data_IF_286529788750
#
_entry.id   IF_286529788750
#
_cell.length_a   1.000
_cell.length_b   1.000
_cell.length_c   1.000
_cell.angle_alpha   90.00
_cell.angle_beta   90.00
_cell.angle_gamma   90.00
#
_symmetry.space_group_name_H-M   'P 1'
#
loop_
_entity.id
_entity.type
_entity.pdbx_description
1 polymer ?
#
# COMPACT_ATOMS: atom_id res chain seq x y z
N UNK A 1 42.91 -12.71 21.50
CA UNK A 1 43.60 -11.26 21.80
C UNK A 1 42.61 -10.39 21.33
N UNK A 2 41.93 -9.43 21.81
CA UNK A 2 41.55 -7.78 21.04
C UNK A 2 42.04 -7.73 19.61
N UNK A 3 40.95 -7.79 18.62
CA UNK A 3 39.64 -6.50 18.79
C UNK A 3 39.98 -5.40 18.10
N UNK A 4 39.36 -4.93 17.06
CA UNK A 4 39.82 -3.82 16.23
C UNK A 4 38.56 -3.78 14.97
N UNK A 5 37.46 -2.67 15.51
CA UNK A 5 36.08 -2.98 14.79
C UNK A 5 35.58 -2.22 13.62
N UNK A 6 35.10 -2.21 13.14
CA UNK A 6 34.74 -1.57 11.86
C UNK A 6 33.85 -0.38 11.54
N UNK A 7 34.21 0.91 11.44
CA UNK A 7 33.35 2.13 11.46
C UNK A 7 32.24 1.53 10.06
N UNK A 8 30.96 1.87 9.97
CA UNK A 8 30.36 2.01 9.00
C UNK A 8 29.84 3.57 8.98
N UNK A 9 30.02 3.92 7.58
CA UNK A 9 29.63 5.09 7.08
C UNK A 9 28.10 4.77 6.29
N UNK A 10 26.92 5.29 6.74
CA UNK A 10 26.47 5.52 5.88
C UNK A 10 25.68 6.89 5.95
N UNK A 11 26.05 7.48 4.62
CA UNK A 11 25.65 8.68 4.05
C UNK A 11 24.36 9.51 4.39
N UNK A 12 23.81 10.01 5.18
CA UNK A 12 22.59 11.08 4.44
C UNK A 12 22.88 11.67 3.43
N UNK A 13 21.90 11.58 2.57
CA UNK A 13 21.94 12.26 1.25
C UNK A 13 20.13 12.97 1.31
N UNK A 14 20.30 14.48 1.95
CA UNK A 14 19.40 15.21 1.83
C UNK A 14 19.34 16.53 0.41
N UNK A 15 18.23 16.33 -0.69
CA UNK A 15 18.03 16.75 -1.31
C UNK A 15 17.71 17.84 -1.52
N UNK A 16 17.77 19.19 -0.77
CA UNK A 16 16.69 20.51 -0.74
C UNK A 16 17.09 20.91 -1.91
N UNK A 17 16.41 21.13 -2.95
CA UNK A 17 16.35 21.96 -3.67
C UNK A 17 14.98 23.20 -3.73
N UNK A 18 15.10 24.59 -3.67
CA UNK A 18 14.09 25.54 -3.71
C UNK A 18 13.49 25.87 -4.70
N UNK A 19 12.39 26.22 -4.82
CA UNK A 19 11.94 26.74 -6.11
C UNK A 19 11.06 27.65 -5.73
N UNK A 20 11.19 28.79 -5.54
CA UNK A 20 10.97 30.12 -6.05
C UNK A 20 10.13 30.52 -6.68
N UNK A 21 8.46 30.83 -6.78
CA UNK A 21 7.79 31.24 -7.72
C UNK A 21 7.94 32.61 -7.97
N UNK A 22 8.68 32.87 -9.33
CA UNK A 22 8.53 34.25 -10.27
C UNK A 22 7.24 34.36 -10.36
N UNK A 23 6.67 35.86 -10.15
CA UNK A 23 6.00 36.44 -10.35
C UNK A 23 5.99 36.79 -11.68
N UNK A 24 5.15 37.14 -12.66
CA UNK A 24 5.22 37.19 -13.89
C UNK A 24 3.79 38.22 -14.15
N UNK A 25 4.02 39.56 -14.01
CA UNK A 25 2.87 40.46 -14.36
C UNK A 25 2.20 40.21 -15.80
N UNK A 26 0.89 40.95 -16.23
CA UNK A 26 0.50 40.89 -17.49
C UNK A 26 -0.57 39.99 -17.76
N UNK A 27 -1.75 39.54 -17.19
CA UNK A 27 -2.55 39.96 -18.12
C UNK A 27 -3.81 40.26 -17.72
N UNK A 28 -4.17 41.17 -17.60
CA UNK A 28 -5.29 41.78 -17.17
C UNK A 28 -6.22 41.71 -18.71
N UNK A 29 -7.78 40.93 -18.93
CA UNK A 29 -9.05 41.37 -19.87
C UNK A 29 -9.94 40.37 -19.16
N UNK A 30 -11.02 40.63 -18.98
CA UNK A 30 -12.16 40.15 -18.47
C UNK A 30 -13.07 40.11 -19.45
N UNK A 31 -13.25 39.18 -19.84
CA UNK A 31 -15.14 38.49 -21.20
C UNK A 31 -15.74 39.33 -20.51
N UNK A 32 -16.65 39.96 -20.99
CA UNK A 32 -18.59 39.76 -20.65
C UNK A 32 -19.02 39.54 -20.48
N UNK A 33 -19.68 39.39 -19.01
CA UNK A 33 -21.04 38.62 -18.81
C UNK A 33 -22.17 39.18 -19.45
N UNK A 34 -22.65 37.97 -20.13
CA UNK A 34 -23.82 38.21 -21.00
C UNK A 34 -25.02 37.60 -19.53
N UNK A 35 -26.16 38.96 -19.52
CA UNK A 35 -27.39 39.01 -18.52
C UNK A 35 -28.32 37.98 -19.46
N UNK A 36 -28.69 36.48 -18.33
CA UNK A 36 -29.87 35.47 -19.01
C UNK A 36 -30.46 35.02 -17.82
N UNK A 37 -31.73 35.81 -17.60
CA UNK A 37 -33.07 35.50 -16.94
C UNK A 37 -33.18 34.83 -16.39
N UNK A 38 -33.31 34.78 -14.99
CA UNK A 38 -34.16 34.13 -13.75
C UNK A 38 -35.71 33.41 -14.32
N UNK A 39 -35.83 32.50 -14.15
CA UNK A 39 -36.84 31.50 -13.83
C UNK A 39 -36.80 30.13 -14.17
N UNK A 40 -36.86 29.89 -13.03
CA UNK A 40 -37.31 27.94 -13.25
C UNK A 40 -36.94 27.22 -11.64
N UNK A 41 -37.87 28.31 -10.32
CA UNK A 41 -37.65 27.25 -9.14
C UNK A 41 -39.25 26.98 -8.91
N UNK A 42 -39.79 25.54 -8.90
CA UNK A 42 -40.76 24.73 -8.27
C UNK A 42 -40.80 23.67 -9.03
N UNK A 43 -40.30 22.67 -8.75
CA UNK A 43 -40.33 20.93 -8.35
C UNK A 43 -39.22 21.07 -7.34
N UNK A 44 -39.25 20.96 -6.31
CA UNK A 44 -38.52 20.11 -5.44
C UNK A 44 -39.83 18.84 -4.82
N UNK A 45 -38.93 17.83 -5.60
CA UNK A 45 -39.85 16.72 -5.67
C UNK A 45 -39.66 16.23 -3.75
N UNK A 46 -40.59 15.81 -3.14
CA UNK A 46 -40.50 16.19 -1.48
C UNK A 46 -40.14 14.37 -1.14
N UNK A 47 -39.69 13.37 -1.94
CA UNK A 47 -38.79 12.54 -1.77
C UNK A 47 -37.19 12.61 -2.16
N UNK A 48 -36.91 13.79 -2.56
CA UNK A 48 -35.05 13.57 -2.25
C UNK A 48 -34.79 14.25 -0.68
N UNK A 49 -35.73 14.40 0.27
CA UNK A 49 -34.97 15.22 1.06
C UNK A 49 -35.42 13.53 2.01
N UNK A 50 -35.88 12.99 1.93
CA UNK A 50 -36.23 11.52 2.69
C UNK A 50 -35.11 10.61 2.39
N UNK A 51 -34.84 10.40 1.00
CA UNK A 51 -33.43 9.98 0.53
C UNK A 51 -31.92 10.30 1.12
N UNK A 52 -31.90 11.72 1.70
CA UNK A 52 -31.34 12.34 1.77
C UNK A 52 -30.51 12.30 3.68
N UNK A 53 -31.73 12.87 4.25
CA UNK A 53 -31.79 12.31 5.64
C UNK A 53 -31.18 10.52 5.96
N UNK A 54 -31.97 9.61 4.98
CA UNK A 54 -31.07 8.19 5.30
C UNK A 54 -29.48 7.92 5.09
N UNK A 55 -29.20 9.09 4.21
CA UNK A 55 -27.28 8.95 4.15
C UNK A 55 -26.73 9.55 5.13
N UNK A 56 -27.08 10.43 6.22
CA UNK A 56 -27.11 10.77 7.34
C UNK A 56 -26.57 10.10 8.27
N UNK A 57 -27.09 8.95 8.12
CA UNK A 57 -27.18 8.24 9.67
C UNK A 57 -26.25 7.62 10.15
N UNK A 58 -25.42 8.23 10.98
CA UNK A 58 -24.01 7.09 11.75
C UNK A 58 -24.30 6.02 12.18
N UNK A 59 -23.57 5.19 11.09
CA UNK A 59 -23.91 4.03 11.50
C UNK A 59 -23.39 3.29 13.26
N UNK A 60 -24.35 2.39 13.91
CA UNK A 60 -24.06 1.61 15.09
C UNK A 60 -22.17 0.69 14.73
N UNK A 61 -21.81 0.31 16.35
CA UNK A 61 -20.83 -0.40 15.61
C UNK A 61 -21.81 -2.04 14.83
N UNK A 62 -23.12 -2.46 15.38
CA UNK A 62 -23.21 -3.36 15.28
C UNK A 62 -23.87 -3.58 13.52
N UNK A 63 -24.44 -1.97 12.74
CA UNK A 63 -24.52 -2.21 11.65
C UNK A 63 -23.46 -2.14 10.84
N UNK A 64 -22.25 -1.54 11.39
CA UNK A 64 -20.70 -1.87 10.55
C UNK A 64 -20.55 -3.74 10.55
N UNK A 65 -20.67 -4.41 11.17
CA UNK A 65 -20.47 -5.38 11.59
C UNK A 65 -21.55 -6.39 10.83
N UNK A 66 -22.74 -6.11 10.87
CA UNK A 66 -23.62 -7.37 10.36
C UNK A 66 -23.72 -6.68 8.61
N UNK A 67 -23.39 -5.23 8.30
CA UNK A 67 -23.47 -4.58 6.95
C UNK A 67 -22.03 -5.54 6.46
N UNK A 68 -20.76 -5.42 6.34
CA UNK A 68 -19.39 -6.29 6.58
C UNK A 68 -19.70 -7.77 6.09
N UNK A 69 -20.30 -8.71 7.25
CA UNK A 69 -20.30 -10.00 7.43
C UNK A 69 -21.41 -9.92 6.33
N UNK A 70 -22.33 -9.49 5.83
CA UNK A 70 -23.69 -9.72 4.44
C UNK A 70 -22.83 -9.35 2.93
N UNK A 71 -21.68 -9.05 3.02
CA UNK A 71 -20.41 -8.53 2.29
C UNK A 71 -21.10 -6.90 1.40
N UNK A 72 -22.26 -6.27 1.96
CA UNK A 72 -22.39 -4.78 1.25
C UNK A 72 -20.52 -3.43 1.09
N UNK A 73 -21.05 -3.60 -0.19
CA UNK A 73 -19.80 -3.17 -0.69
C UNK A 73 -19.67 -1.04 0.22
N UNK A 74 -21.08 -0.94 0.30
CA UNK A 74 -20.71 0.75 0.75
C UNK A 74 -20.04 0.39 2.52
N UNK A 75 -20.99 -0.33 2.90
CA UNK A 75 -20.94 -0.45 4.44
C UNK A 75 -19.18 -0.81 4.41
N UNK A 76 -18.69 -1.74 3.78
CA UNK A 76 -17.10 -1.86 3.88
C UNK A 76 -16.51 -0.67 3.47
N UNK A 77 -17.10 -0.15 2.70
CA UNK A 77 -16.02 1.46 2.26
C UNK A 77 -16.04 2.22 2.65
N UNK A 78 -17.25 2.29 4.06
CA UNK A 78 -17.81 3.40 5.04
C UNK A 78 -16.76 2.73 6.11
N UNK A 79 -16.48 1.97 6.66
CA UNK A 79 -15.50 1.38 7.49
C UNK A 79 -13.95 1.57 6.95
N UNK A 80 -13.59 1.57 5.98
CA UNK A 80 -12.28 1.98 5.23
C UNK A 80 -12.21 3.50 5.55
N UNK A 81 -13.18 4.28 5.36
CA UNK A 81 -12.91 5.45 5.47
C UNK A 81 -12.74 5.89 7.18
N UNK A 82 -13.66 4.91 8.43
CA UNK A 82 -12.95 4.90 9.68
C UNK A 82 -11.37 5.23 9.98
N UNK A 83 -11.21 3.63 9.04
CA UNK A 83 -9.50 3.09 9.21
C UNK A 83 -8.48 4.47 8.37
N UNK A 84 -8.90 5.25 7.75
CA UNK A 84 -8.37 6.16 7.14
C UNK A 84 -8.72 7.44 7.65
N UNK A 85 -9.38 7.84 8.44
CA UNK A 85 -9.30 8.77 9.26
C UNK A 85 -8.00 9.47 10.22
N UNK A 86 -7.77 10.84 10.49
CA UNK A 86 -7.16 11.18 11.35
C UNK A 86 -7.73 11.53 12.83
N UNK A 87 -9.22 11.51 12.96
CA UNK A 87 -9.93 11.67 14.04
C UNK A 87 -9.91 10.27 15.07
N UNK A 88 -9.56 10.81 16.40
CA UNK A 88 -9.58 9.20 17.39
C UNK A 88 -10.82 8.32 17.63
N UNK A 89 -12.07 9.42 17.55
CA UNK A 89 -13.24 8.32 17.95
C UNK A 89 -13.06 7.80 16.60
N UNK A 90 -12.99 8.04 15.53
CA UNK A 90 -12.75 7.00 14.07
C UNK A 90 -12.36 5.70 13.98
N UNK A 91 -11.20 5.97 14.75
CA UNK A 91 -10.02 5.16 14.81
C UNK A 91 -10.21 4.09 16.03
N UNK A 92 -11.08 4.30 16.96
CA UNK A 92 -11.29 3.58 17.79
C UNK A 92 -12.85 2.68 17.80
N UNK A 93 -13.69 3.14 16.80
CA UNK A 93 -14.60 2.37 16.02
C UNK A 93 -14.00 1.56 15.33
N UNK A 94 -13.25 2.19 14.04
CA UNK A 94 -12.64 1.04 13.23
C UNK A 94 -11.86 0.20 13.78
N UNK A 95 -10.72 0.09 14.88
CA UNK A 95 -10.88 -1.05 15.87
C UNK A 95 -11.45 -1.87 16.28
N UNK A 96 -12.75 -1.40 17.12
CA UNK A 96 -13.78 -2.29 18.12
C UNK A 96 -14.71 -3.09 16.68
N UNK A 97 -14.56 -2.49 15.40
CA UNK A 97 -14.90 -3.59 13.80
C UNK A 97 -14.48 -4.19 13.88
N UNK A 98 -12.71 -4.44 13.80
CA UNK A 98 -11.58 -4.94 13.36
C UNK A 98 -11.53 -5.84 14.25
N UNK A 99 -11.68 -5.85 15.40
CA UNK A 99 -11.72 -7.01 16.73
C UNK A 99 -12.89 -7.87 17.15
N UNK A 100 -14.66 -7.36 15.80
CA UNK A 100 -14.76 -8.46 16.30
C UNK A 100 -14.15 -9.50 15.42
N UNK A 101 -14.12 -9.02 14.16
CA UNK A 101 -13.43 -10.21 13.28
C UNK A 101 -12.51 -11.10 13.03
N UNK A 102 -11.35 -10.74 14.10
CA UNK A 102 -10.00 -11.40 14.24
C UNK A 102 -10.39 -12.74 14.56
N UNK A 103 -11.32 -13.38 14.67
CA UNK A 103 -11.65 -15.16 14.89
C UNK A 103 -11.98 -15.32 13.40
N UNK A 104 -12.85 -14.97 12.69
CA UNK A 104 -13.13 -14.95 11.60
C UNK A 104 -12.25 -14.52 10.04
N UNK A 105 -11.07 -13.90 10.73
CA UNK A 105 -10.00 -13.46 9.39
C UNK A 105 -8.97 -14.17 9.17
N UNK A 106 -8.16 -14.18 8.30
CA UNK A 106 -7.23 -15.30 7.54
C UNK A 106 -7.05 -16.30 7.05
N UNK A 107 -8.14 -16.71 6.05
CA UNK A 107 -8.63 -17.18 5.29
C UNK A 107 -8.35 -17.04 3.89
N UNK A 108 -8.58 -15.87 3.96
CA UNK A 108 -7.76 -15.78 2.37
C UNK A 108 -6.60 -15.95 1.74
N UNK A 109 -6.12 -15.79 0.89
CA UNK A 109 -4.51 -15.62 0.50
C UNK A 109 -4.19 -14.22 -0.33
N UNK A 110 -3.32 -13.66 0.24
CA UNK A 110 -2.34 -12.30 0.50
C UNK A 110 -1.70 -12.65 -0.95
N UNK A 111 -1.80 -11.79 -1.86
CA UNK A 111 -0.56 -11.74 -3.01
C UNK A 111 0.19 -10.27 -2.95
N UNK A 112 0.93 -9.65 -2.57
CA UNK A 112 1.46 -9.08 -3.39
C UNK A 112 2.31 -8.82 -4.36
N UNK A 113 2.01 -7.69 -5.46
CA UNK A 113 2.47 -7.57 -6.56
C UNK A 113 3.20 -6.40 -6.88
N UNK A 114 4.41 -6.41 -7.40
CA UNK A 114 5.31 -4.97 -7.65
C UNK A 114 5.93 -5.52 -9.57
N UNK A 115 6.49 -4.11 -9.69
CA UNK A 115 6.97 -4.09 -10.63
C UNK A 115 7.65 -2.83 -10.95
N UNK A 116 8.43 -2.69 -12.31
CA UNK A 116 8.85 -1.43 -12.61
C UNK A 116 7.76 -0.60 -13.89
N UNK A 117 7.82 0.54 -13.98
CA UNK A 117 7.01 1.33 -14.11
C UNK A 117 7.02 0.73 -15.70
N UNK A 118 5.56 0.63 -15.91
CA UNK A 118 5.26 0.09 -17.92
C UNK A 118 5.42 -1.97 -18.03
N UNK A 119 5.86 -2.15 -17.15
CA UNK A 119 5.84 -3.51 -16.81
C UNK A 119 4.23 -4.36 -17.20
N UNK A 120 3.60 -3.07 -17.33
CA UNK A 120 1.82 -4.07 -17.66
C UNK A 120 1.25 -4.86 -16.37
N UNK A 121 1.68 -3.98 -14.74
CA UNK A 121 1.04 -4.64 -13.39
C UNK A 121 -0.62 -4.05 -13.76
N UNK A 122 -0.62 -2.92 -14.00
CA UNK A 122 -2.31 -3.07 -13.88
C UNK A 122 -3.12 -4.23 -14.64
N UNK A 123 -2.57 -4.34 -16.55
CA UNK A 123 -3.52 -4.88 -17.43
C UNK A 123 -3.16 -6.25 -16.49
N UNK A 124 -2.39 -6.67 -16.07
CA UNK A 124 -1.72 -8.00 -15.11
C UNK A 124 -2.95 -8.38 -14.42
N UNK A 125 -2.92 -7.24 -13.35
CA UNK A 125 -3.61 -7.83 -12.19
C UNK A 125 -5.39 -7.97 -12.48
N UNK A 126 -5.93 -6.45 -13.52
CA UNK A 126 -7.18 -7.17 -14.46
C UNK A 126 -7.34 -8.56 -14.94
N UNK A 127 -6.38 -8.70 -15.95
CA UNK A 127 -6.64 -10.53 -16.84
C UNK A 127 -6.46 -11.27 -15.58
N UNK A 128 -5.34 -11.71 -14.08
CA UNK A 128 -5.40 -12.40 -13.04
C UNK A 128 -6.59 -12.46 -12.46
N UNK A 129 -6.67 -11.34 -12.06
CA UNK A 129 -8.56 -10.87 -11.22
C UNK A 129 -9.45 -11.69 -12.23
N UNK A 130 -9.64 -11.21 -13.01
CA UNK A 130 -10.69 -11.67 -13.98
C UNK A 130 -10.95 -13.31 -13.69
N UNK A 131 -9.86 -14.01 -14.42
CA UNK A 131 -9.19 -15.53 -14.18
C UNK A 131 -9.53 -16.50 -12.97
N UNK A 132 -9.21 -15.26 -12.23
CA UNK A 132 -10.08 -15.83 -10.47
C UNK A 132 -11.26 -15.62 -10.50
N UNK A 133 -11.74 -14.95 -10.39
CA UNK A 133 -13.38 -14.49 -10.03
C UNK A 133 -13.96 -15.25 -11.20
N UNK A 134 -13.38 -15.72 -12.67
CA UNK A 134 -14.20 -16.81 -13.24
C UNK A 134 -13.84 -18.06 -12.53
N UNK A 135 -13.39 -18.79 -11.70
CA UNK A 135 -13.18 -19.41 -10.87
C UNK A 135 -14.05 -19.60 -9.57
N UNK A 136 -15.08 -18.22 -9.65
CA UNK A 136 -15.79 -18.76 -8.73
C UNK A 136 -15.64 -17.78 -7.10
N UNK A 137 -14.01 -17.28 -7.28
CA UNK A 137 -13.21 -16.53 -5.96
C UNK A 137 -13.70 -14.45 -6.15
N UNK A 138 -13.91 -14.91 -4.82
CA UNK A 138 -14.01 -13.10 -4.67
C UNK A 138 -12.52 -12.25 -4.12
N UNK A 139 -12.19 -11.21 -5.16
CA UNK A 139 -11.25 -10.71 -5.38
C UNK A 139 -11.21 -9.14 -4.17
N UNK A 140 -10.58 -9.10 -3.27
CA UNK A 140 -9.79 -7.03 -3.04
C UNK A 140 -8.66 -7.02 -4.21
N UNK A 141 -8.70 -5.84 -4.22
CA UNK A 141 -7.36 -4.96 -5.24
C UNK A 141 -7.27 -3.77 -3.98
N UNK A 142 -6.35 -3.84 -3.59
CA UNK A 142 -5.94 -2.68 -2.86
C UNK A 142 -4.36 -2.06 -3.11
N UNK A 143 -3.94 -0.94 -2.94
CA UNK A 143 -3.03 0.05 -3.93
C UNK A 143 -2.69 0.62 -3.04
N UNK A 144 -1.18 0.79 -2.11
CA UNK A 144 -0.22 1.60 -1.85
C UNK A 144 0.82 2.11 -2.71
N UNK A 145 0.59 3.34 -2.82
CA UNK A 145 0.86 4.76 -3.30
C UNK A 145 1.56 5.25 -2.51
N UNK A 146 2.90 5.75 -2.05
CA UNK A 146 3.28 6.43 -1.39
C UNK A 146 3.30 7.69 -2.14
N UNK A 147 3.58 7.91 -3.31
CA UNK A 147 3.34 9.93 -3.80
C UNK A 147 2.08 10.16 -3.71
N UNK A 148 1.09 9.60 -3.64
CA UNK A 148 -0.78 10.15 -3.72
C UNK A 148 -0.24 11.26 -2.11
N UNK A 149 0.26 11.13 -0.91
CA UNK A 149 0.75 12.35 -0.55
C UNK A 149 1.00 13.87 -0.86
N UNK A 150 1.35 13.54 -2.11
CA UNK A 150 2.12 14.79 -3.33
C UNK A 150 1.06 15.55 -4.04
N UNK A 151 0.23 14.36 -4.15
CA UNK A 151 -0.97 14.68 -5.47
C UNK A 151 -2.05 14.55 -4.83
N UNK A 152 -2.55 14.41 -3.56
CA UNK A 152 -3.65 14.74 -3.01
C UNK A 152 -4.38 13.60 -3.74
N UNK A 153 -4.16 12.65 -4.27
CA UNK A 153 -4.97 11.24 -4.57
C UNK A 153 -5.26 11.31 -6.33
N UNK A 154 -4.70 10.19 -6.56
CA UNK A 154 -5.71 9.68 -8.07
C UNK A 154 -6.47 9.32 -7.48
N UNK A 155 -7.81 9.65 -7.18
CA UNK A 155 -9.45 8.70 -7.11
C UNK A 155 -9.21 8.14 -8.60
N UNK A 156 -9.28 8.39 -10.10
CA UNK A 156 -9.83 8.32 -10.99
C UNK A 156 -8.59 7.27 -11.68
N UNK A 157 -7.34 7.68 -11.08
CA UNK A 157 -6.31 7.06 -12.32
C UNK A 157 -6.21 5.56 -11.87
N UNK A 158 -6.51 4.82 -10.98
CA UNK A 158 -6.34 3.64 -10.91
C UNK A 158 -7.89 2.37 -11.34
N UNK A 159 -8.76 3.81 -11.12
CA UNK A 159 -10.04 2.78 -11.36
C UNK A 159 -10.33 2.91 -12.90
N UNK A 160 -9.79 3.71 -13.69
CA UNK A 160 -9.73 3.30 -15.18
C UNK A 160 -9.03 2.81 -15.69
N UNK A 161 -7.91 2.35 -14.89
CA UNK A 161 -6.85 0.70 -15.74
C UNK A 161 -7.47 -0.60 -15.45
N UNK A 162 -8.46 -0.52 -14.68
CA UNK A 162 -8.90 -2.12 -14.76
C UNK A 162 -10.46 -1.73 -14.58
N UNK A 163 -10.89 -1.52 -15.55
CA UNK A 163 -12.43 -1.34 -15.93
C UNK A 163 -13.46 -2.67 -16.05
N UNK A 164 -12.81 -3.59 -16.36
CA UNK A 164 -13.71 -5.21 -16.41
C UNK A 164 -13.79 -5.69 -14.92
N UNK A 165 -12.58 -5.39 -14.21
CA UNK A 165 -12.45 -5.71 -12.72
C UNK A 165 -13.36 -4.76 -11.63
N UNK A 166 -14.05 -3.07 -12.26
CA UNK A 166 -14.39 -2.09 -11.24
C UNK A 166 -15.63 -2.54 -11.50
N UNK A 167 -15.99 -3.39 -12.75
CA UNK A 167 -18.00 -3.29 -13.00
C UNK A 167 -17.99 -4.71 -12.55
N UNK A 168 -17.26 -5.53 -11.83
CA UNK A 168 -17.14 -7.25 -11.14
C UNK A 168 -18.33 -6.82 -9.52
N UNK A 169 -19.06 -7.62 -9.21
CA UNK A 169 -19.96 -7.67 -8.20
C UNK A 169 -18.81 -8.44 -7.08
N UNK A 170 -18.19 -9.67 -7.72
CA UNK A 170 -17.01 -10.51 -7.07
C UNK A 170 -16.05 -9.84 -6.80
N UNK A 171 -15.63 -8.43 -7.34
CA UNK A 171 -14.02 -7.57 -7.25
C UNK A 171 -14.24 -6.64 -6.40
N UNK A 172 -13.87 -5.92 -5.54
CA UNK A 172 -12.96 -4.71 -4.88
C UNK A 172 -12.06 -3.97 -5.03
N UNK A 173 -12.32 -3.00 -5.48
CA UNK A 173 -10.56 -2.41 -5.77
C UNK A 173 -10.93 -0.40 -4.90
N UNK A 174 -9.98 -0.70 -3.94
CA UNK A 174 -9.44 0.09 -3.54
C UNK A 174 -8.08 0.96 -3.89
N UNK A 175 -8.24 2.35 -4.30
CA UNK A 175 -6.84 3.40 -3.89
C UNK A 175 -6.47 3.33 -3.08
N UNK A 176 -5.22 3.72 -3.15
CA UNK A 176 -4.12 4.26 -2.21
C UNK A 176 -4.90 5.38 -1.29
N UNK A 177 -5.08 4.91 0.17
CA UNK A 177 -5.24 6.59 0.94
C UNK A 177 -3.98 7.71 0.24
N UNK A 178 -5.30 8.99 0.38
CA UNK A 178 -4.67 10.53 0.19
C UNK A 178 -3.35 10.80 0.77
N UNK A 179 -3.14 10.68 2.09
CA UNK A 179 -2.80 11.54 3.38
C UNK A 179 -1.75 10.45 4.20
N UNK A 180 -0.64 10.51 4.19
CA UNK A 180 -0.41 9.62 5.49
C UNK A 180 1.18 9.44 5.27
N UNK A 181 2.17 8.96 6.15
CA UNK A 181 3.58 8.61 5.42
C UNK A 181 3.52 7.24 4.97
N UNK A 182 4.26 7.12 4.26
CA UNK A 182 4.36 5.72 4.01
C UNK A 182 3.93 4.50 5.01
N UNK A 183 4.25 4.59 6.54
CA UNK A 183 3.96 3.88 7.43
C UNK A 183 2.58 4.19 7.79
N UNK A 184 1.66 5.29 7.48
CA UNK A 184 0.62 5.42 7.75
C UNK A 184 -0.46 4.75 7.04
N UNK A 185 0.31 4.93 5.76
CA UNK A 185 -0.59 3.80 4.35
C UNK A 185 -0.82 2.63 4.72
N UNK A 186 0.39 1.95 4.84
CA UNK A 186 0.50 0.79 4.91
C UNK A 186 -0.27 -0.20 6.31
N UNK A 187 -0.16 1.03 7.05
CA UNK A 187 -1.21 0.58 8.37
C UNK A 187 -2.39 0.33 8.13
N UNK A 188 -2.82 1.07 7.03
CA UNK A 188 -4.41 1.19 6.59
C UNK A 188 -4.83 0.42 5.94
N UNK A 189 -3.87 0.11 4.65
CA UNK A 189 -3.76 -1.04 4.12
C UNK A 189 -4.06 -2.29 4.95
N UNK A 190 -3.43 -2.42 5.82
CA UNK A 190 -3.14 -4.18 6.56
C UNK A 190 -4.56 -3.62 6.95
N UNK A 191 -5.40 -3.21 7.92
CA UNK A 191 -6.20 -2.42 8.81
C UNK A 191 -7.52 -3.62 7.59
N UNK A 192 -7.34 -2.66 6.63
CA UNK A 192 -8.19 -2.13 5.30
C UNK A 192 -8.69 -4.14 5.09
N UNK A 193 -7.30 -5.41 5.27
CA UNK A 193 -7.10 -6.73 4.69
C UNK A 193 -7.65 -7.06 5.36
N UNK A 194 -8.19 -6.92 6.69
CA UNK A 194 -8.83 -7.54 7.77
C UNK A 194 -10.76 -7.17 7.64
N UNK A 195 -10.55 -6.23 7.21
CA UNK A 195 -12.37 -5.86 6.85
C UNK A 195 -12.40 -6.65 5.14
N UNK A 196 -11.51 -6.67 4.12
CA UNK A 196 -11.71 -7.16 3.22
C UNK A 196 -11.87 -8.50 3.10
N UNK A 197 -11.15 -9.86 3.85
CA UNK A 197 -11.38 -10.91 4.45
C UNK A 197 -12.87 -11.04 5.37
N UNK A 198 -12.81 -10.06 6.42
CA UNK A 198 -14.61 -10.21 6.58
C UNK A 198 -15.60 -10.03 6.07
N UNK A 199 -15.86 -9.31 5.14
CA UNK A 199 -16.60 -9.06 4.01
C UNK A 199 -16.64 -10.47 2.64
N UNK A 200 -15.65 -11.35 3.50
CA UNK A 200 -15.90 -12.66 2.11
C UNK A 200 -14.98 -12.33 1.03
N UNK A 201 -13.77 -11.85 1.49
CA UNK A 201 -13.18 -11.88 -0.22
C UNK A 201 -11.77 -12.69 0.44
N UNK A 202 -11.78 -13.81 -0.47
CA UNK A 202 -10.81 -15.11 -0.49
C UNK A 202 -9.48 -14.65 -0.71
N UNK A 203 -9.21 -13.84 -1.89
CA UNK A 203 -8.28 -13.04 -2.40
C UNK A 203 -7.76 -11.89 -2.09
N UNK A 204 -6.48 -11.74 -1.91
CA UNK A 204 -6.54 -9.89 -1.41
C UNK A 204 -5.25 -9.86 -2.68
N UNK A 205 -5.44 -9.01 -3.51
CA UNK A 205 -4.34 -8.43 -4.26
C UNK A 205 -3.50 -6.91 -3.02
N UNK A 206 -2.46 -6.81 -3.20
CA UNK A 206 -1.47 -5.47 -2.73
C UNK A 206 -1.08 -5.51 -3.97
N UNK A 207 -1.05 -4.07 -4.86
CA UNK A 207 -0.42 -3.50 -5.61
C UNK A 207 0.61 -2.66 -4.83
N UNK A 208 1.43 -2.48 -5.21
CA UNK A 208 2.86 -1.19 -5.19
C UNK A 208 2.71 -0.25 -6.34
N UNK A 209 2.22 1.28 -6.41
CA UNK A 209 2.55 1.83 -7.30
C UNK A 209 4.00 2.90 -7.02
N UNK A 210 4.68 2.36 -8.21
CA UNK A 210 6.35 2.76 -8.60
C UNK A 210 7.30 2.44 -7.98
N UNK A 211 8.68 3.32 -8.31
CA UNK A 211 9.90 2.80 -7.42
C UNK A 211 9.99 3.25 -6.04
N UNK A 212 9.90 2.31 -4.84
CA UNK A 212 10.06 2.89 -3.25
C UNK A 212 10.88 2.24 -2.41
N UNK A 213 10.53 2.06 -1.15
CA UNK A 213 10.09 1.39 -0.03
C UNK A 213 8.94 0.46 0.33
N UNK A 214 7.90 0.95 -0.92
CA UNK A 214 6.41 0.27 -0.30
C UNK A 214 6.65 -1.31 -0.54
N UNK A 215 7.36 -1.78 -1.31
CA UNK A 215 7.89 -3.65 -1.77
C UNK A 215 8.01 -3.81 -0.34
N UNK A 216 8.94 -3.54 0.71
CA UNK A 216 9.17 -4.24 1.69
C UNK A 216 7.89 -4.09 3.01
N UNK A 217 6.95 -2.58 2.93
CA UNK A 217 5.72 -2.29 3.54
C UNK A 217 4.64 -3.61 2.92
N UNK A 218 4.92 -3.89 1.73
CA UNK A 218 3.99 -4.94 0.91
C UNK A 218 4.48 -6.45 1.62
N UNK A 219 5.73 -6.62 1.05
CA UNK A 219 5.92 -7.97 1.86
C UNK A 219 5.68 -8.32 2.79
N UNK A 220 5.66 -7.56 4.29
CA UNK A 220 5.16 -7.52 5.66
C UNK A 220 3.93 -7.54 5.74
N UNK A 221 2.95 -7.76 5.20
CA UNK A 221 1.27 -7.87 4.97
C UNK A 221 1.08 -9.01 3.95
N UNK A 222 1.75 -9.80 2.96
CA UNK A 222 1.38 -10.70 2.36
C UNK A 222 2.04 -12.13 2.60
N UNK A 223 1.12 -13.13 1.95
CA UNK A 223 1.38 -14.52 2.24
C UNK A 223 2.43 -14.88 0.60
N UNK A 224 2.37 -14.63 -0.24
CA UNK A 224 3.15 -14.84 -1.53
C UNK A 224 3.58 -13.65 -2.15
N UNK A 225 4.83 -13.09 -2.61
CA UNK A 225 4.95 -11.69 -3.52
C UNK A 225 5.58 -11.66 -4.67
N UNK A 226 4.74 -11.60 -5.11
CA UNK A 226 5.26 -11.55 -7.22
C UNK A 226 5.43 -10.45 -7.55
N UNK A 227 7.19 -10.50 -8.24
CA UNK A 227 7.72 -9.82 -9.20
C UNK A 227 7.55 -9.62 -10.45
N UNK A 228 6.74 -8.50 -10.95
CA UNK A 228 6.97 -8.29 -13.07
C UNK A 228 7.63 -8.03 -13.37
N UNK A 229 8.50 -8.52 -13.85
CA UNK A 229 9.66 -7.84 -14.71
C UNK A 229 9.10 -8.08 -16.38
N UNK A 230 9.91 -7.30 -17.70
CA UNK A 230 10.29 -7.17 -18.81
C UNK A 230 11.21 -8.41 -18.99
N UNK A 231 11.28 -8.67 -20.43
CA UNK A 231 12.60 -9.33 -21.32
C UNK A 231 13.62 -8.29 -21.75
N UNK A 232 15.07 -8.15 -22.01
CA UNK A 232 15.56 -7.03 -22.65
C UNK A 232 15.78 -5.87 -21.62
N UNK A 233 15.45 -6.21 -20.45
CA UNK A 233 15.86 -4.96 -19.37
C UNK A 233 17.26 -5.43 -18.74
N UNK A 234 18.42 -5.68 -19.56
CA UNK A 234 19.24 -5.74 -18.91
C UNK A 234 20.44 -5.00 -18.50
N UNK A 235 20.15 -3.84 -18.11
CA UNK A 235 20.71 -3.08 -16.91
C UNK A 235 19.43 -2.48 -16.06
N UNK A 236 18.26 -3.11 -16.00
CA UNK A 236 16.94 -3.26 -15.00
C UNK A 236 17.67 -4.09 -13.86
N UNK A 237 18.05 -4.73 -13.94
CA UNK A 237 18.61 -6.19 -12.97
C UNK A 237 19.44 -4.73 -12.00
N UNK A 238 20.14 -3.84 -12.12
CA UNK A 238 20.71 -2.94 -11.26
C UNK A 238 19.84 -1.88 -10.81
N UNK A 239 18.87 -1.40 -11.78
CA UNK A 239 17.53 -1.11 -11.48
C UNK A 239 16.70 -1.56 -10.39
N UNK A 240 16.66 -2.47 -10.21
CA UNK A 240 16.00 -3.65 -9.08
C UNK A 240 16.85 -4.05 -7.77
N UNK A 241 16.43 -3.09 -7.29
CA UNK A 241 17.42 -2.77 -5.54
C UNK A 241 17.51 -4.50 -5.31
N UNK A 242 18.52 -4.92 -4.95
CA UNK A 242 18.95 -5.87 -4.32
C UNK A 242 18.19 -6.78 -3.49
N UNK A 243 17.14 -5.90 -2.53
CA UNK A 243 16.16 -6.56 -1.72
C UNK A 243 15.65 -6.97 -2.01
N UNK A 244 14.78 -6.31 -3.17
CA UNK A 244 13.20 -6.58 -3.80
C UNK A 244 13.34 -8.29 -4.64
N UNK A 245 14.38 -8.79 -5.15
CA UNK A 245 14.67 -9.49 -6.09
C UNK A 245 14.51 -10.61 -4.44
N UNK A 246 15.16 -10.54 -3.26
CA UNK A 246 15.41 -11.60 -2.48
C UNK A 246 14.11 -11.47 -1.80
N UNK A 247 13.04 -10.67 -1.83
CA UNK A 247 11.54 -10.90 -1.40
C UNK A 247 10.45 -11.36 -2.35
N UNK A 248 10.51 -12.09 -3.36
CA UNK A 248 10.42 -12.72 -4.40
C UNK A 248 10.25 -14.13 -4.03
N UNK A 249 8.62 -14.51 -4.06
CA UNK A 249 8.41 -15.83 -4.26
C UNK A 249 8.28 -16.40 -5.70
N UNK A 250 7.95 -15.28 -6.66
CA UNK A 250 7.98 -15.91 -8.02
C UNK A 250 8.37 -14.39 -8.84
N UNK A 251 9.04 -14.97 -10.07
CA UNK A 251 9.44 -13.46 -10.91
C UNK A 251 8.68 -14.05 -12.24
N UNK A 252 7.72 -13.23 -12.50
CA UNK A 252 6.91 -13.38 -13.96
C UNK A 252 7.06 -12.07 -15.15
N UNK A 253 7.62 -12.55 -15.71
CA UNK A 253 8.47 -11.86 -17.06
C UNK A 253 6.96 -11.94 -17.91
N UNK A 254 6.48 -10.67 -17.98
CA UNK A 254 5.52 -10.20 -18.88
C UNK A 254 5.53 -9.76 -20.33
N UNK A 255 4.63 -9.39 -20.98
CA UNK A 255 4.78 -8.69 -22.22
C UNK A 255 5.92 -10.01 -23.55
N UNK A 256 5.31 -11.12 -23.33
CA UNK A 256 6.17 -12.30 -23.96
C UNK A 256 5.78 -12.43 -25.25
N UNK A 257 4.48 -12.14 -25.33
CA UNK A 257 3.70 -11.82 -26.82
C UNK A 257 4.33 -10.41 -27.73
N UNK A 258 5.21 -10.10 -27.28
CA UNK A 258 5.87 -8.49 -27.70
C UNK A 258 7.51 -9.29 -28.12
N UNK A 259 7.78 -9.88 -26.91
CA UNK A 259 9.32 -10.11 -26.95
C UNK A 259 9.63 -11.03 -27.79
N UNK A 260 10.82 -11.00 -28.50
CA UNK A 260 11.55 -11.68 -29.10
C UNK A 260 12.14 -13.38 -28.20
N UNK A 261 11.85 -14.41 -28.90
CA UNK A 261 11.76 -15.80 -28.21
C UNK A 261 13.32 -16.17 -27.33
N UNK A 262 14.40 -15.73 -28.05
CA UNK A 262 15.71 -15.65 -27.73
C UNK A 262 15.80 -14.96 -26.33
N UNK A 263 15.38 -13.88 -26.82
CA UNK A 263 15.92 -12.44 -25.34
C UNK A 263 15.00 -13.20 -23.94
N UNK A 264 13.69 -13.53 -24.23
CA UNK A 264 12.63 -14.22 -23.19
C UNK A 264 13.24 -15.04 -22.58
N UNK A 265 14.14 -16.34 -23.34
CA UNK A 265 14.73 -17.53 -23.04
C UNK A 265 15.91 -17.11 -22.07
N UNK A 266 16.41 -15.64 -22.56
CA UNK A 266 17.94 -15.28 -21.67
C UNK A 266 17.46 -15.10 -20.61
N UNK A 267 16.71 -13.65 -20.68
CA UNK A 267 15.75 -13.33 -19.38
C UNK A 267 15.57 -14.34 -18.23
N UNK A 268 14.78 -15.12 -18.53
CA UNK A 268 14.15 -16.45 -17.98
C UNK A 268 15.42 -17.00 -17.29
N UNK A 269 16.81 -17.28 -17.90
CA UNK A 269 17.63 -18.34 -17.48
C UNK A 269 18.59 -17.25 -16.16
N UNK A 270 18.49 -15.88 -16.55
CA UNK A 270 19.09 -14.65 -15.98
C UNK A 270 19.07 -14.74 -14.47
N UNK A 271 17.25 -14.68 -14.44
CA UNK A 271 16.39 -14.38 -13.48
C UNK A 271 16.41 -15.62 -12.49
N UNK A 272 16.59 -16.67 -13.32
CA UNK A 272 16.21 -17.85 -12.73
C UNK A 272 18.01 -18.16 -11.43
N UNK A 273 19.41 -18.15 -12.44
CA UNK A 273 20.03 -18.11 -11.73
C UNK A 273 20.79 -17.18 -10.68
N UNK A 274 19.35 -15.81 -10.60
CA UNK A 274 19.75 -15.04 -9.92
C UNK A 274 19.28 -15.28 -8.22
N UNK A 275 18.50 -15.80 -8.66
CA UNK A 275 16.71 -16.76 -7.44
C UNK A 275 18.26 -17.58 -6.38
N UNK A 276 18.75 -18.38 -7.51
CA UNK A 276 19.29 -19.45 -7.04
C UNK A 276 20.81 -19.41 -6.27
N UNK A 277 21.20 -17.86 -6.79
CA UNK A 277 22.28 -17.23 -5.55
C UNK A 277 21.83 -17.10 -4.17
N UNK A 278 20.59 -16.75 -3.82
CA UNK A 278 19.74 -16.20 -2.52
C UNK A 278 19.71 -17.71 -1.34
N UNK A 279 20.16 -17.93 -0.34
CA UNK A 279 19.78 -18.73 0.74
C UNK A 279 18.56 -19.25 0.36
N UNK A 280 18.92 -20.65 0.62
CA UNK A 280 16.75 -21.42 0.96
C UNK A 280 16.15 -20.74 1.34
N UNK A 281 14.96 -20.23 1.42
CA UNK A 281 13.59 -19.75 1.98
C UNK A 281 13.30 -20.58 2.90
N UNK A 282 12.98 -20.01 4.51
CA UNK A 282 12.58 -20.65 5.31
C UNK A 282 11.19 -21.25 5.29
N UNK A 283 10.42 -20.84 4.20
CA UNK A 283 9.50 -21.49 3.75
C UNK A 283 9.41 -23.11 3.26
N UNK A 284 10.45 -23.49 2.35
CA UNK A 284 10.65 -24.97 2.02
C UNK A 284 10.51 -24.39 0.43
N UNK A 285 9.96 -23.13 0.34
CA UNK A 285 9.88 -22.80 -1.45
C UNK A 285 10.90 -22.38 -1.81
N UNK A 286 10.84 -22.98 -3.41
CA UNK A 286 12.03 -22.76 -4.54
C UNK A 286 11.09 -21.20 -5.33
N UNK A 287 11.80 -19.92 -5.16
CA UNK A 287 11.22 -19.27 -6.14
C UNK A 287 11.41 -19.84 -7.73
N UNK A 288 10.46 -19.65 -8.41
CA UNK A 288 10.74 -19.99 -9.93
C UNK A 288 10.31 -18.71 -10.68
N UNK A 289 10.99 -18.59 -12.01
CA UNK A 289 10.53 -17.85 -13.10
C UNK A 289 9.98 -18.16 -13.62
N UNK A 290 8.56 -17.28 -14.38
CA UNK A 290 7.72 -17.61 -15.09
C UNK A 290 7.50 -16.56 -16.13
N UNK A 291 6.79 -16.66 -17.48
CA UNK A 291 6.66 -16.06 -18.66
C UNK A 291 5.10 -15.26 -19.08
N UNK A 292 4.35 -14.25 -19.34
CA UNK A 292 3.23 -14.53 -19.62
C UNK A 292 3.13 -13.11 -19.98
N UNK A 293 1.86 -13.24 -21.30
CA UNK A 293 1.44 -11.93 -21.47
C UNK A 293 0.02 -11.70 -21.02
N UNK A 294 -0.26 -10.05 -19.82
CA UNK A 294 -1.30 -10.26 -19.54
C UNK A 294 -2.07 -9.92 -20.91
N UNK A 295 -1.68 -9.48 -21.90
CA UNK A 295 -2.40 -8.90 -23.14
C UNK A 295 -3.28 -9.69 -23.19
N UNK A 296 -2.44 -11.10 -23.87
CA UNK A 296 -3.12 -11.95 -24.63
C UNK A 296 -3.61 -13.38 -23.65
N UNK A 297 -3.64 -12.98 -22.25
CA UNK A 297 -3.26 -14.09 -21.04
C UNK A 297 -2.64 -15.75 -20.63
N UNK A 298 -1.80 -15.25 -21.78
CA UNK A 298 -0.91 -16.15 -21.76
C UNK A 298 -0.17 -16.62 -20.88
N UNK A 299 0.10 -17.76 -19.80
CA UNK A 299 1.06 -17.67 -18.61
C UNK A 299 0.08 -17.33 -17.47
N UNK A 300 -1.08 -16.65 -17.66
CA UNK A 300 -2.05 -16.33 -16.39
C UNK A 300 -2.59 -17.38 -15.05
N UNK A 301 -3.33 -18.63 -16.25
CA UNK A 301 -3.38 -19.84 -15.15
C UNK A 301 -1.93 -20.44 -14.52
N UNK A 302 -1.25 -20.30 -15.63
CA UNK A 302 -0.27 -21.24 -13.99
C UNK A 302 0.80 -20.44 -13.32
N UNK A 303 0.64 -19.06 -13.66
CA UNK A 303 1.03 -18.44 -12.50
C UNK A 303 0.12 -18.22 -10.82
N UNK A 304 -1.03 -17.92 -11.50
CA UNK A 304 -2.40 -18.35 -10.35
C UNK A 304 -1.85 -19.95 -9.80
N UNK A 305 -1.73 -21.17 -10.53
CA UNK A 305 -1.56 -22.27 -10.10
C UNK A 305 0.04 -22.36 -8.92
N UNK A 306 0.86 -22.09 -10.31
CA UNK A 306 2.04 -21.31 -8.89
C UNK A 306 1.84 -20.92 -7.77
N UNK A 307 1.20 -19.45 -7.23
CA UNK A 307 0.82 -19.22 -6.39
C UNK A 307 -0.43 -20.16 -5.08
N UNK A 308 -0.78 -20.72 -5.91
CA UNK A 308 -2.14 -22.40 -5.08
C UNK A 308 -0.91 -23.40 -4.70
N UNK A 309 0.03 -23.47 -5.52
CA UNK A 309 0.87 -24.17 -5.19
C UNK A 309 1.76 -23.72 -3.65
N UNK A 310 2.09 -22.59 -3.93
CA UNK A 310 3.24 -22.18 -2.49
C UNK A 310 1.93 -22.19 -1.62
N UNK A 311 0.94 -21.64 -1.37
CA UNK A 311 -0.04 -22.14 -0.43
C UNK A 311 -0.24 -23.17 0.04
N UNK A 312 -0.17 -24.08 -0.86
CA UNK A 312 -0.68 -25.81 -0.17
C UNK A 312 1.02 -25.87 0.21
N UNK A 313 1.85 -25.79 -0.06
CA UNK A 313 3.14 -26.42 0.39
C UNK A 313 3.63 -25.51 1.83
N UNK A 314 3.34 -24.32 2.06
CA UNK A 314 3.38 -23.30 2.93
C UNK A 314 2.29 -23.89 4.32
N UNK A 315 1.13 -24.18 3.87
CA UNK A 315 0.19 -24.66 5.08
C UNK A 315 0.26 -25.81 5.14
N UNK A 316 0.70 -26.95 4.25
CA UNK A 316 1.32 -28.31 4.65
C UNK A 316 2.48 -28.42 5.70
N UNK A 317 3.40 -27.58 5.63
CA UNK A 317 4.53 -27.23 6.44
C UNK A 317 4.69 -26.25 7.43
N UNK A 318 3.36 -25.73 7.87
CA UNK A 318 2.95 -25.10 9.03
C UNK A 318 3.81 -23.24 8.66
N UNK A 319 4.49 -23.39 7.51
CA UNK A 319 5.19 -22.13 7.65
C UNK A 319 4.08 -20.96 7.39
N UNK A 320 3.15 -20.98 6.61
CA UNK A 320 1.81 -19.91 6.16
C UNK A 320 1.56 -19.03 7.56
N UNK A 321 1.24 -19.46 8.54
CA UNK A 321 0.58 -19.79 9.69
C UNK A 321 1.60 -18.47 10.74
N UNK A 322 2.77 -19.73 10.42
CA UNK A 322 3.65 -18.76 11.16
C UNK A 322 4.62 -17.53 10.91
N UNK A 323 4.19 -17.36 9.42
CA UNK A 323 4.23 -15.92 8.62
C UNK A 323 3.63 -15.05 9.42
N UNK A 324 2.66 -15.38 8.96
CA UNK A 324 1.33 -14.74 9.38
C UNK A 324 1.87 -13.93 10.61
N UNK A 325 1.85 -14.92 11.94
CA UNK A 325 2.35 -14.76 13.82
C UNK A 325 3.52 -13.74 13.17
N UNK A 326 4.32 -14.03 12.43
CA UNK A 326 5.71 -12.90 12.57
C UNK A 326 5.65 -11.24 11.82
N UNK A 327 4.77 -11.46 11.01
CA UNK A 327 3.69 -10.26 10.30
C UNK A 327 3.20 -9.69 11.18
N UNK A 328 2.18 -10.18 12.21
CA UNK A 328 0.66 -9.35 13.00
C UNK A 328 2.51 -9.02 14.43
N UNK A 329 3.42 -9.72 14.90
CA UNK A 329 4.57 -9.28 15.90
C UNK A 329 4.99 -7.78 15.27
N UNK A 330 5.60 -8.06 13.97
CA UNK A 330 6.73 -6.96 13.30
C UNK A 330 5.52 -5.84 13.32
N UNK A 331 4.15 -5.97 13.00
CA UNK A 331 3.62 -4.70 13.18
C UNK A 331 2.59 -3.94 14.08
N UNK A 332 3.13 -4.80 15.29
CA UNK A 332 2.59 -4.49 16.89
C UNK A 332 3.59 -3.82 17.23
N UNK A 333 4.59 -3.86 17.29
CA UNK A 333 6.09 -2.99 17.46
C UNK A 333 6.42 -1.45 15.80
N UNK A 334 5.84 -1.88 14.90
CA UNK A 334 5.87 -1.14 14.30
C UNK A 334 4.70 0.43 14.65
N UNK A 335 3.57 -0.33 14.79
CA UNK A 335 2.89 0.73 15.55
C UNK A 335 3.15 1.32 16.63
N UNK A 336 3.93 0.84 17.43
CA UNK A 336 4.43 1.78 18.84
C UNK A 336 5.21 2.44 18.31
N UNK A 337 6.24 2.09 17.38
CA UNK A 337 7.12 3.15 17.35
C UNK A 337 6.98 4.13 16.46
N UNK A 338 5.62 4.23 15.37
CA UNK A 338 5.11 5.33 14.56
C UNK A 338 4.45 6.08 15.63
N UNK A 339 3.14 5.48 16.47
CA UNK A 339 3.16 6.00 17.63
C UNK A 339 3.63 7.12 18.81
N UNK A 340 5.10 6.57 19.32
CA UNK A 340 5.63 6.70 20.03
C UNK A 340 6.49 8.44 19.32
N UNK A 341 6.89 8.22 17.70
CA UNK A 341 7.25 8.99 16.98
C UNK A 341 6.32 10.58 16.59
N UNK A 342 5.36 10.31 16.27
CA UNK A 342 4.06 10.84 16.16
C UNK A 342 3.65 11.72 16.95
N UNK A 343 3.45 10.73 18.33
CA UNK A 343 3.64 11.82 19.62
C UNK A 343 4.66 12.56 19.87
N UNK A 344 5.68 12.29 19.97
CA UNK A 344 7.36 13.54 19.96
C UNK A 344 7.09 14.60 18.68
N UNK A 345 7.00 14.34 17.78
CA UNK A 345 6.92 15.48 16.81
C UNK A 345 5.50 16.30 17.00
N UNK A 346 4.71 15.65 17.35
CA UNK A 346 3.01 16.12 17.53
C UNK A 346 2.99 16.92 18.80
N UNK A 347 4.23 16.91 20.04
CA UNK A 347 4.47 17.84 20.57
C UNK A 347 4.04 18.63 20.94
N UNK A 348 3.56 20.21 21.08
CA UNK A 348 3.49 21.51 21.03
C UNK A 348 4.75 22.32 21.30
N UNK A 349 5.16 21.81 21.97
CA UNK A 349 6.71 22.31 22.92
C UNK A 349 7.89 21.66 22.28
N UNK A 350 7.76 20.53 21.49
CA UNK A 350 8.97 19.72 21.00
C UNK A 350 8.91 20.26 19.28
N UNK A 351 7.96 20.69 18.62
CA UNK A 351 7.36 21.08 17.93
C UNK A 351 8.31 22.58 17.20
N UNK A 352 7.80 23.34 18.62
CA UNK A 352 8.28 24.84 18.99
C UNK A 352 10.16 24.68 18.63
N UNK A 353 10.27 23.92 19.47
CA UNK A 353 12.02 23.90 20.01
C UNK A 353 12.33 23.12 18.49
N UNK A 354 12.05 22.34 17.43
CA UNK A 354 12.46 21.65 16.56
C UNK A 354 13.71 22.43 15.57
N UNK A 355 12.94 23.17 14.70
CA UNK A 355 13.85 24.36 14.03
C UNK A 355 14.88 25.14 14.25
N UNK A 356 15.05 25.33 16.11
CA UNK A 356 16.18 25.96 16.35
C UNK A 356 17.17 24.92 16.77
N UNK A 357 16.93 23.59 17.01
CA UNK A 357 17.86 22.85 16.79
C UNK A 357 18.65 22.16 15.80
N UNK A 358 17.49 22.11 14.62
CA UNK A 358 17.59 21.90 13.51
C UNK A 358 18.73 22.82 13.03
N UNK A 359 18.73 24.18 13.00
CA UNK A 359 19.76 25.32 12.83
C UNK A 359 21.23 24.73 13.25
N UNK A 360 21.01 24.69 14.68
CA UNK A 360 22.64 24.59 15.09
C UNK A 360 23.31 23.55 14.55
N UNK A 361 22.32 22.14 13.73
CA UNK A 361 23.26 21.09 13.65
C UNK A 361 23.57 21.42 12.70
N UNK A 362 23.12 22.33 11.42
CA UNK A 362 23.18 22.59 10.43
C UNK A 362 24.24 23.75 10.53
N UNK A 363 24.30 24.65 10.94
CA UNK A 363 25.63 25.10 11.46
C UNK A 363 26.62 24.84 11.79
N UNK A 364 26.94 23.67 12.30
CA UNK A 364 27.89 22.62 13.14
C UNK A 364 28.41 23.21 14.25
N UNK A 365 27.10 24.14 15.17
CA UNK A 365 27.17 24.48 16.37
C UNK A 365 26.65 23.37 17.39
N UNK A 366 26.11 22.22 17.04
CA UNK A 366 25.80 21.10 17.94
C UNK A 366 25.69 19.78 17.26
N UNK A 367 25.89 18.64 17.49
CA UNK A 367 26.02 17.46 16.67
C UNK A 367 24.45 16.93 16.63
N UNK A 368 24.46 16.53 15.58
CA UNK A 368 22.97 15.85 15.52
C UNK A 368 22.34 14.88 16.52
N UNK A 369 23.29 14.17 17.21
CA UNK A 369 22.97 13.66 18.16
C UNK A 369 22.76 14.12 19.55
N UNK A 370 23.24 15.47 19.78
CA UNK A 370 23.16 16.00 21.12
C UNK A 370 22.26 16.90 20.84
N UNK A 371 21.82 17.29 19.60
CA UNK A 371 20.30 18.05 18.99
C UNK A 371 19.43 16.92 19.60
N UNK A 372 19.36 15.88 19.04
CA UNK A 372 18.25 15.00 19.24
C UNK A 372 18.29 14.84 21.19
N UNK A 373 19.16 14.33 21.81
CA UNK A 373 19.16 14.26 22.99
C UNK A 373 18.57 15.09 23.90
N UNK A 374 18.76 16.39 23.57
CA UNK A 374 18.15 17.30 24.29
C UNK A 374 17.04 17.63 23.59
N UNK A 375 16.31 17.27 22.57
CA UNK A 375 15.05 17.08 22.59
C UNK A 375 14.19 15.96 23.18
N UNK A 376 14.52 14.97 23.14
CA UNK A 376 14.27 13.89 23.95
C UNK A 376 13.94 14.12 25.29
N UNK A 377 15.08 14.71 25.93
CA UNK A 377 14.65 15.25 26.94
C UNK A 377 14.05 16.42 27.85
N UNK A 378 13.66 17.18 26.79
CA UNK A 378 12.76 18.15 26.76
C UNK A 378 11.08 17.42 26.51
N UNK A 379 10.91 16.26 25.68
CA UNK A 379 9.50 15.57 25.95
C UNK A 379 9.67 14.93 26.57
N UNK A 380 10.50 13.92 27.45
CA UNK A 380 10.49 13.07 28.86
C UNK A 380 10.20 14.20 29.70
N UNK A 381 10.90 15.24 29.79
CA UNK A 381 9.94 16.24 31.40
C UNK A 381 8.96 16.86 30.74
N UNK A 382 8.30 16.88 29.74
CA UNK A 382 6.86 17.10 29.54
C UNK A 382 5.88 16.26 29.76
N UNK A 383 6.12 14.49 29.80
CA UNK A 383 4.94 13.63 29.54
C UNK A 383 5.47 13.39 31.25
N UNK A 384 6.65 13.24 31.96
CA UNK A 384 6.92 13.27 33.40
C UNK A 384 6.39 13.94 34.43
N UNK A 385 5.96 16.11 33.95
CA UNK A 385 5.44 16.47 34.26
C UNK A 385 4.03 16.66 34.65
N UNK A 386 3.18 15.38 33.37
CA UNK A 386 1.36 15.41 33.67
C UNK A 386 0.83 15.43 35.03
N UNK A 387 -0.15 16.09 35.63
CA UNK A 387 -1.21 15.80 36.88
C UNK A 387 -1.11 14.81 37.25
#
# INVERSE_FOLDING_TARGET
>A
MVSTPLLYCITFNIIIQDIVPKENPDNDNPLPLSKGKEHLNSAINPKRHQHAEKRGATLSLDDYVNGIKSGNRTVLSRAITLIESTKTEHRDLAQKIIEQYLPATGHAVRVGITGVPGVGKSTFIETLGNHIIDRGRRLAVLAIDPSSTRSKGSILGDKTRMETLARSDHAFIRPSPTSGALGGIARTTRETIYLCEAAGYDTIFIETVGVGQSETAVHSMVDFFLLLMLAGAGDELQGIKRGIMEMADAIAINKADETEQKALQQAVGEYQRALHLYPESESGWQPRVTTCSALTSDGITEIWELIMEYVELTKKNGYFDSKRKRQAKYWMYDTIKNRLENHFFGHPKIKQLTPAMEKKVLNGELTSFRAAQQLLDQYFNTIQNKP
#
